data_IF_784776841746
#
_entry.id   IF_784776841746
#
_cell.length_a   1.000
_cell.length_b   1.000
_cell.length_c   1.000
_cell.angle_alpha   90.00
_cell.angle_beta   90.00
_cell.angle_gamma   90.00
#
_symmetry.space_group_name_H-M   'P 1'
#
loop_
_entity.id
_entity.type
_entity.pdbx_description
1 polymer ?
#
# COMPACT_ATOMS: atom_id res chain seq x y z
N UNK A 1 14.33 -38.61 -13.85
CA UNK A 1 15.18 -37.12 -13.59
C UNK A 1 13.46 -35.93 -14.35
N UNK A 2 13.04 -36.31 -14.75
CA UNK A 2 11.70 -35.58 -15.14
C UNK A 2 10.84 -35.17 -14.12
N UNK A 3 10.40 -35.98 -13.26
CA UNK A 3 9.63 -35.92 -12.06
C UNK A 3 10.15 -35.34 -11.10
N UNK A 4 11.42 -35.30 -10.74
CA UNK A 4 11.56 -34.23 -10.02
C UNK A 4 11.58 -32.28 -10.14
N UNK A 5 11.55 -32.58 -11.34
CA UNK A 5 11.46 -31.15 -12.46
C UNK A 5 10.53 -30.79 -12.03
N UNK A 6 9.51 -31.35 -12.52
CA UNK A 6 8.18 -30.50 -11.94
C UNK A 6 7.40 -30.47 -10.83
N UNK A 7 8.06 -31.03 -9.68
CA UNK A 7 8.14 -31.16 -8.14
C UNK A 7 8.31 -30.01 -8.12
N UNK A 8 9.55 -29.62 -8.05
CA UNK A 8 10.43 -28.63 -8.08
C UNK A 8 9.94 -26.50 -8.80
N UNK A 9 8.87 -27.44 -10.27
CA UNK A 9 8.29 -26.19 -10.42
C UNK A 9 6.89 -26.14 -9.61
N UNK A 10 6.43 -26.90 -9.46
CA UNK A 10 5.62 -26.85 -8.54
C UNK A 10 5.27 -25.90 -7.30
N UNK A 11 6.57 -26.39 -6.31
CA UNK A 11 7.09 -26.09 -5.27
C UNK A 11 7.29 -24.37 -5.42
N UNK A 12 7.64 -24.18 -6.29
CA UNK A 12 8.05 -22.90 -7.25
C UNK A 12 6.98 -22.16 -7.18
N UNK A 13 6.07 -22.61 -7.97
CA UNK A 13 4.46 -22.12 -7.92
C UNK A 13 3.97 -21.74 -6.81
N UNK A 14 3.99 -22.48 -5.75
CA UNK A 14 3.04 -22.38 -4.21
C UNK A 14 3.50 -21.36 -3.50
N UNK A 15 4.86 -21.10 -3.70
CA UNK A 15 5.67 -20.39 -2.64
C UNK A 15 5.43 -19.07 -3.66
N UNK A 16 5.99 -18.43 -4.22
CA UNK A 16 6.14 -17.09 -4.87
C UNK A 16 5.10 -16.33 -5.76
N UNK A 17 3.76 -16.90 -5.86
CA UNK A 17 2.48 -16.35 -5.75
C UNK A 17 2.04 -15.99 -4.98
N UNK A 18 1.96 -16.65 -3.69
CA UNK A 18 1.84 -16.16 -2.18
C UNK A 18 2.41 -14.91 -1.96
N UNK A 19 3.51 -14.84 -2.22
CA UNK A 19 4.87 -13.76 -2.08
C UNK A 19 4.16 -12.57 -2.49
N UNK A 20 4.22 -12.77 -3.73
CA UNK A 20 3.45 -11.56 -4.87
C UNK A 20 2.45 -11.02 -4.04
N UNK A 21 1.54 -11.42 -3.91
CA UNK A 21 0.19 -11.24 -3.46
C UNK A 21 0.17 -10.62 -1.97
N UNK A 22 1.43 -11.24 -1.05
CA UNK A 22 1.41 -10.26 0.09
C UNK A 22 1.80 -9.00 0.58
N UNK A 23 3.13 -8.75 -0.97
CA UNK A 23 3.98 -7.46 -0.59
C UNK A 23 3.47 -6.82 -2.54
N UNK A 24 2.35 -6.30 -2.28
CA UNK A 24 1.40 -5.44 -3.01
C UNK A 24 3.06 -4.33 -3.61
N UNK A 25 3.14 -4.03 -4.64
CA UNK A 25 4.67 -3.48 -4.85
C UNK A 25 4.44 -1.95 -4.31
N UNK A 26 5.31 -1.47 -3.78
CA UNK A 26 5.41 0.12 -2.61
C UNK A 26 4.17 1.27 -2.88
N UNK A 27 3.80 1.16 -4.42
CA UNK A 27 2.38 2.04 -4.83
C UNK A 27 0.57 0.77 -4.80
N UNK A 28 0.69 0.35 -4.08
CA UNK A 28 -0.57 -0.21 -3.38
C UNK A 28 -0.69 -0.04 -2.24
N UNK A 29 -0.03 0.93 -1.45
CA UNK A 29 -0.18 1.65 -0.06
C UNK A 29 -1.23 2.02 -0.39
N UNK A 30 -3.00 2.02 -0.38
CA UNK A 30 -3.95 3.11 -0.46
C UNK A 30 -3.45 4.24 0.99
N UNK A 31 -2.64 5.23 0.52
CA UNK A 31 -2.43 6.58 1.72
C UNK A 31 -3.47 7.08 1.92
N UNK A 32 -4.85 7.10 0.58
CA UNK A 32 -5.96 7.29 1.52
C UNK A 32 -6.76 6.79 2.38
N UNK A 33 -6.86 5.83 2.25
CA UNK A 33 -7.15 5.07 3.65
C UNK A 33 -6.65 4.78 4.87
N UNK A 34 -5.57 4.83 4.98
CA UNK A 34 -4.81 4.79 5.85
C UNK A 34 -5.04 6.01 6.34
N UNK A 35 -5.02 7.45 6.14
CA UNK A 35 -5.37 8.95 6.13
C UNK A 35 -6.82 8.59 6.42
N UNK A 36 -7.68 8.41 6.11
CA UNK A 36 -8.97 8.46 6.51
C UNK A 36 -9.03 7.36 8.10
N UNK A 37 -8.08 6.29 7.82
CA UNK A 37 -8.10 5.45 9.11
C UNK A 37 -7.43 6.36 10.70
N UNK A 38 -6.71 7.25 9.91
CA UNK A 38 -6.17 8.23 11.29
C UNK A 38 -7.64 8.90 11.68
N UNK A 39 -8.21 9.44 11.12
CA UNK A 39 -9.35 10.45 11.19
C UNK A 39 -8.74 11.57 10.35
N UNK A 40 -8.21 11.18 9.60
CA UNK A 40 -8.07 12.47 8.42
C UNK A 40 -8.51 12.66 7.65
N UNK A 41 -8.51 13.74 6.69
CA UNK A 41 -8.76 14.33 5.02
C UNK A 41 -8.05 14.64 4.69
N UNK A 42 -8.02 14.08 2.77
CA UNK A 42 -7.16 14.73 1.82
C UNK A 42 -7.67 16.10 1.30
N UNK A 43 -6.57 17.10 1.47
CA UNK A 43 -7.07 18.30 1.51
C UNK A 43 -5.62 18.85 0.18
N UNK A 44 -5.93 19.94 -0.74
CA UNK A 44 -4.73 20.77 -1.36
C UNK A 44 -3.93 21.36 -0.84
N UNK A 45 -4.23 21.89 0.41
CA UNK A 45 -3.67 23.09 1.21
C UNK A 45 -4.07 22.26 2.96
N UNK A 46 -3.91 21.88 3.81
CA UNK A 46 -4.09 21.86 5.25
C UNK A 46 -4.13 22.93 6.32
N UNK A 47 -5.47 23.58 6.90
CA UNK A 47 -5.47 24.63 7.45
C UNK A 47 -4.54 24.70 8.54
N UNK A 48 -4.01 25.60 9.13
CA UNK A 48 -3.45 25.96 10.44
C UNK A 48 -3.55 25.17 11.46
N UNK A 49 -4.78 24.61 11.87
CA UNK A 49 -4.87 24.08 12.81
C UNK A 49 -5.24 22.34 12.42
N UNK A 50 -5.04 22.15 11.69
CA UNK A 50 -4.49 20.69 11.07
C UNK A 50 -3.25 20.58 11.21
N UNK A 51 -2.60 19.00 10.95
CA UNK A 51 -1.26 18.29 11.43
C UNK A 51 -1.11 18.09 9.98
N UNK A 52 -0.17 18.10 9.27
CA UNK A 52 0.22 17.27 7.40
C UNK A 52 1.22 16.51 7.85
N UNK A 53 0.21 14.99 7.66
CA UNK A 53 1.38 13.75 8.32
C UNK A 53 1.92 13.42 6.86
N UNK A 54 1.09 13.06 6.02
CA UNK A 54 1.53 12.46 4.67
C UNK A 54 0.28 13.14 3.34
N UNK A 55 1.32 12.25 1.88
CA UNK A 55 0.77 12.80 0.75
C UNK A 55 -0.53 11.76 0.54
N UNK A 56 -1.54 12.15 -0.20
CA UNK A 56 -2.82 11.30 -0.83
C UNK A 56 -2.24 10.45 -2.14
N UNK A 57 -3.07 9.51 -2.65
CA UNK A 57 -2.70 9.03 -3.96
C UNK A 57 -2.61 10.14 -5.05
N UNK A 58 -3.64 10.69 -5.08
CA UNK A 58 -4.09 12.32 -5.65
C UNK A 58 -2.48 12.89 -5.79
N UNK A 59 -2.05 13.19 -6.73
CA UNK A 59 -0.96 14.24 -6.73
C UNK A 59 -1.36 15.37 -6.37
N UNK A 60 -0.73 16.45 -5.81
CA UNK A 60 -0.76 17.60 -4.99
C UNK A 60 -1.71 17.45 -3.63
N UNK A 61 -2.26 16.36 -3.52
CA UNK A 61 -3.11 16.16 -2.30
C UNK A 61 -2.55 15.79 -0.77
N UNK A 62 -2.73 16.22 -0.10
CA UNK A 62 -2.53 16.15 1.45
C UNK A 62 -3.34 15.34 2.67
N UNK A 63 -2.79 14.65 3.48
CA UNK A 63 -3.56 14.06 4.34
C UNK A 63 -3.15 15.29 5.71
N UNK A 64 -4.38 15.56 5.80
CA UNK A 64 -4.60 16.60 7.31
C UNK A 64 -5.35 15.83 8.37
N UNK A 65 -4.53 15.94 9.81
CA UNK A 65 -5.14 15.63 10.86
C UNK A 65 -5.83 16.58 11.66
N UNK A 66 -7.11 16.13 11.80
CA UNK A 66 -7.19 17.06 13.06
C UNK A 66 -6.34 17.01 14.41
N UNK A 67 -6.03 17.92 15.03
CA UNK A 67 -5.20 18.08 16.30
C UNK A 67 -5.58 17.13 17.53
#
# INVERSE_FOLDING_TARGET
MKIHLFFFILLFWVTILPAKKRYPQYGSLDLRRECRRGNGRCKIQCPENEIRIAYCMRPATHCCLQK
#
